data_IF_427793151789
#
_entry.id   IF_427793151789
#
_cell.length_a   1.000
_cell.length_b   1.000
_cell.length_c   1.000
_cell.angle_alpha   90.00
_cell.angle_beta   90.00
_cell.angle_gamma   90.00
#
_symmetry.space_group_name_H-M   'P 1'
#
loop_
_entity.id
_entity.type
_entity.pdbx_description
1 polymer ?
#
# COMPACT_ATOMS: atom_id res chain seq x y z
N UNK A 1 17.24 28.23 3.38
CA UNK A 1 17.25 27.89 2.59
C UNK A 1 15.95 26.64 2.70
N UNK A 2 14.52 26.88 2.37
CA UNK A 2 13.32 26.12 2.30
C UNK A 2 13.22 24.88 1.13
N UNK A 3 13.45 23.66 1.76
CA UNK A 3 13.13 22.51 0.72
C UNK A 3 11.35 22.76 -0.01
N UNK A 4 11.57 22.95 -0.99
CA UNK A 4 10.17 22.47 -2.25
C UNK A 4 10.36 21.49 -1.82
N UNK A 5 8.74 20.70 -1.74
CA UNK A 5 8.00 20.11 -1.49
C UNK A 5 8.04 19.25 -3.39
N UNK A 6 8.03 18.15 -3.96
CA UNK A 6 7.99 18.34 -5.00
C UNK A 6 6.24 18.25 -5.22
N UNK A 7 5.91 19.18 -6.50
CA UNK A 7 4.77 19.11 -6.84
C UNK A 7 3.71 18.17 -7.24
N UNK A 8 2.38 18.51 -7.13
CA UNK A 8 1.36 17.51 -7.48
C UNK A 8 1.49 17.92 -9.44
N UNK A 9 1.07 16.84 -10.53
CA UNK A 9 1.04 16.98 -11.19
C UNK A 9 1.19 15.86 -12.02
N UNK A 10 2.33 14.87 -11.47
CA UNK A 10 2.43 13.30 -12.85
C UNK A 10 1.87 12.56 -12.77
N UNK A 11 0.59 12.02 -11.90
CA UNK A 11 0.46 11.14 -11.97
C UNK A 11 -1.27 11.06 -12.70
N UNK A 12 -2.07 12.16 -13.03
CA UNK A 12 -3.38 12.82 -13.53
C UNK A 12 -2.87 12.60 -15.14
N UNK A 13 -1.71 13.21 -15.54
CA UNK A 13 -1.27 12.64 -17.46
C UNK A 13 -1.36 11.62 -17.88
N UNK A 14 -1.55 10.18 -17.12
CA UNK A 14 -1.36 8.98 -17.54
C UNK A 14 -2.22 8.33 -17.90
N UNK A 15 -3.19 9.24 -16.75
CA UNK A 15 -4.95 8.91 -16.86
C UNK A 15 -6.00 9.51 -17.85
N UNK A 16 -5.51 10.86 -17.25
CA UNK A 16 -6.48 12.05 -18.50
C UNK A 16 -5.19 12.88 -18.84
N UNK A 17 -4.43 12.96 -20.41
CA UNK A 17 -3.18 13.77 -20.82
C UNK A 17 -3.86 14.88 -20.31
N UNK A 18 -3.32 15.31 -19.40
CA UNK A 18 -2.65 16.92 -18.95
C UNK A 18 -1.43 17.20 -19.98
N UNK A 19 -1.77 16.51 -21.42
CA UNK A 19 -0.90 17.30 -22.47
C UNK A 19 -1.32 18.79 -22.72
N UNK A 20 -0.04 20.10 -22.55
CA UNK A 20 -1.14 21.28 -22.98
C UNK A 20 -1.74 21.15 -23.95
N UNK A 21 -2.74 21.85 -24.21
CA UNK A 21 -3.65 21.68 -25.54
C UNK A 21 -2.64 21.80 -26.47
N UNK A 22 -2.18 20.32 -27.59
CA UNK A 22 -1.29 20.26 -28.68
C UNK A 22 -2.06 21.79 -29.31
N UNK A 23 -1.74 22.68 -30.24
CA UNK A 23 -1.73 23.56 -31.21
C UNK A 23 -2.91 22.93 -32.06
N UNK A 24 -3.20 21.61 -31.79
CA UNK A 24 -4.14 20.69 -32.90
C UNK A 24 -5.57 20.84 -32.37
N UNK A 25 -5.84 20.38 -30.98
CA UNK A 25 -7.00 20.78 -30.38
C UNK A 25 -7.87 22.12 -30.78
N UNK A 26 -8.16 22.30 -31.90
CA UNK A 26 -9.10 23.55 -32.33
C UNK A 26 -10.23 23.48 -31.27
N UNK A 27 -10.21 24.65 -30.22
CA UNK A 27 -10.79 25.08 -29.24
C UNK A 27 -12.27 25.56 -30.15
N UNK A 28 -13.19 25.20 -29.97
CA UNK A 28 -14.35 25.34 -30.77
C UNK A 28 -15.58 26.08 -29.50
N UNK A 29 -16.10 27.17 -30.02
CA UNK A 29 -17.38 28.00 -29.32
C UNK A 29 -18.24 27.43 -29.29
N UNK A 30 -19.23 26.67 -28.35
CA UNK A 30 -20.46 25.95 -28.11
C UNK A 30 -21.56 27.26 -26.89
N UNK A 31 -22.39 26.95 -27.28
CA UNK A 31 -23.19 27.87 -26.19
C UNK A 31 -23.48 26.84 -24.79
N UNK A 32 -23.51 28.01 -24.01
CA UNK A 32 -23.07 27.94 -22.38
C UNK A 32 -24.24 26.81 -21.75
N UNK A 33 -25.18 26.66 -22.61
CA UNK A 33 -26.48 25.82 -22.21
C UNK A 33 -26.40 24.72 -22.47
N UNK A 34 -25.70 24.25 -24.12
CA UNK A 34 -25.13 22.91 -24.37
C UNK A 34 -24.22 22.25 -23.09
N UNK A 35 -23.63 23.01 -22.20
CA UNK A 35 -22.39 22.24 -21.50
C UNK A 35 -23.40 21.64 -20.17
N UNK A 36 -23.43 20.42 -19.76
CA UNK A 36 -23.73 20.06 -18.50
C UNK A 36 -22.93 19.55 -17.69
N UNK A 37 -22.76 20.05 -16.39
CA UNK A 37 -21.69 19.51 -15.15
C UNK A 37 -22.06 17.76 -14.96
N UNK A 38 -20.63 17.68 -14.76
CA UNK A 38 -20.37 16.16 -14.64
C UNK A 38 -21.07 15.84 -13.52
N UNK A 39 -22.12 14.69 -13.72
CA UNK A 39 -23.08 13.56 -12.91
C UNK A 39 -21.78 13.30 -11.83
N UNK A 40 -20.61 12.93 -11.67
CA UNK A 40 -19.97 12.19 -10.35
C UNK A 40 -18.78 13.28 -10.17
N UNK A 41 -18.85 14.36 -10.13
CA UNK A 41 -18.57 15.30 -9.54
C UNK A 41 -18.80 16.72 -9.00
N UNK A 42 -19.71 15.99 -8.22
CA UNK A 42 -20.60 16.85 -7.28
C UNK A 42 -19.69 17.68 -6.65
N UNK A 43 -19.25 19.13 -6.58
CA UNK A 43 -18.44 19.68 -5.61
C UNK A 43 -19.55 20.33 -4.55
N UNK A 44 -19.23 19.89 -3.30
CA UNK A 44 -19.70 19.64 -2.15
C UNK A 44 -19.94 21.10 -1.48
N UNK A 45 -18.26 22.06 -1.71
CA UNK A 45 -18.20 23.47 -1.30
C UNK A 45 -17.87 23.88 -2.61
N UNK A 46 -18.93 25.25 -2.57
CA UNK A 46 -18.41 26.33 -4.12
C UNK A 46 -18.26 27.60 -3.47
N UNK A 47 -17.16 27.67 -3.38
CA UNK A 47 -16.85 29.05 -2.71
C UNK A 47 -17.39 30.08 -4.03
N UNK A 48 -18.54 30.78 -3.52
CA UNK A 48 -19.56 31.90 -4.30
C UNK A 48 -18.23 33.14 -4.62
N UNK A 49 -17.45 33.52 -3.75
CA UNK A 49 -16.69 34.37 -3.53
C UNK A 49 -15.71 34.89 -4.83
N UNK A 50 -14.84 33.49 -4.55
CA UNK A 50 -13.88 33.26 -5.66
C UNK A 50 -14.83 32.86 -7.30
N UNK A 51 -15.88 32.28 -7.50
CA UNK A 51 -16.44 32.51 -8.58
C UNK A 51 -16.96 33.55 -8.86
N UNK A 52 -17.18 34.52 -8.44
CA UNK A 52 -17.66 36.10 -8.51
C UNK A 52 -16.14 36.83 -9.17
N UNK A 53 -15.16 36.81 -8.25
CA UNK A 53 -13.72 37.41 -8.80
C UNK A 53 -13.54 36.57 -10.26
N UNK A 54 -13.74 35.42 -10.59
CA UNK A 54 -12.94 34.68 -11.32
C UNK A 54 -14.41 35.02 -12.83
N UNK A 55 -15.56 35.43 -12.20
CA UNK A 55 -16.46 35.84 -13.10
C UNK A 55 -16.24 37.66 -13.81
N UNK A 56 -15.61 38.24 -13.07
CA UNK A 56 -14.81 39.76 -12.87
C UNK A 56 -14.19 39.71 -14.44
N UNK A 57 -13.08 39.06 -14.29
CA UNK A 57 -11.87 38.63 -14.97
C UNK A 57 -12.42 37.85 -16.01
N UNK A 58 -13.23 37.00 -16.30
CA UNK A 58 -13.55 36.72 -17.73
C UNK A 58 -14.55 37.64 -18.45
N UNK A 59 -15.42 38.06 -17.70
CA UNK A 59 -15.88 39.67 -18.02
C UNK A 59 -15.07 40.25 -19.19
N UNK A 60 -14.15 40.99 -18.67
CA UNK A 60 -13.07 41.90 -19.67
C UNK A 60 -12.20 40.85 -20.52
N UNK A 61 -11.70 39.52 -20.47
CA UNK A 61 -10.55 38.96 -20.78
C UNK A 61 -10.90 37.45 -21.50
N UNK A 62 -12.71 37.61 -22.00
CA UNK A 62 -12.87 36.30 -21.93
C UNK A 62 -12.39 35.16 -20.99
N UNK A 63 -12.59 33.71 -22.25
CA UNK A 63 -11.69 32.45 -20.90
C UNK A 63 -10.60 32.12 -22.42
N UNK A 64 -9.42 32.17 -21.20
CA UNK A 64 -8.38 31.85 -22.11
C UNK A 64 -8.21 30.37 -22.18
N UNK A 65 -8.37 29.79 -21.33
CA UNK A 65 -8.14 27.98 -21.53
C UNK A 65 -9.59 27.40 -21.69
N UNK A 66 -9.54 26.87 -22.91
CA UNK A 66 -10.30 26.31 -23.07
C UNK A 66 -11.52 25.30 -22.19
N UNK A 67 -12.48 25.22 -22.14
CA UNK A 67 -13.25 24.18 -20.88
C UNK A 67 -13.10 22.25 -21.58
N UNK A 68 -13.03 22.26 -21.04
CA UNK A 68 -12.46 20.10 -21.71
C UNK A 68 -14.17 19.63 -21.14
N UNK A 69 -14.57 18.95 -22.50
CA UNK A 69 -16.25 18.65 -22.61
C UNK A 69 -15.61 16.63 -23.46
N UNK A 70 -16.48 16.14 -22.54
CA UNK A 70 -17.19 15.09 -23.77
C UNK A 70 -18.31 15.02 -24.37
N UNK A 71 -18.48 14.92 -25.81
CA UNK A 71 -19.21 14.38 -26.39
C UNK A 71 -20.48 13.65 -25.71
N UNK A 72 -21.91 13.64 -26.01
CA UNK A 72 -23.31 13.03 -25.09
C UNK A 72 -23.83 13.61 -26.65
N UNK A 73 -24.88 12.19 -26.09
CA UNK A 73 -26.18 12.36 -27.36
C UNK A 73 -26.78 13.89 -27.68
N UNK A 74 -27.22 14.38 -26.37
CA UNK A 74 -27.56 16.03 -26.12
C UNK A 74 -26.38 17.01 -25.56
N UNK A 75 -25.81 17.23 -26.52
CA UNK A 75 -24.69 17.86 -25.78
C UNK A 75 -23.14 17.72 -25.20
N UNK A 76 -22.80 18.17 -24.35
CA UNK A 76 -21.59 18.29 -23.83
C UNK A 76 -21.64 18.15 -22.28
N UNK A 77 -20.33 16.93 -22.02
CA UNK A 77 -20.59 16.86 -20.67
C UNK A 77 -19.05 17.36 -20.05
N UNK A 78 -19.01 18.38 -18.83
CA UNK A 78 -18.03 18.42 -18.18
C UNK A 78 -17.04 18.09 -17.88
N UNK A 79 -15.72 17.62 -18.03
CA UNK A 79 -14.86 17.12 -17.81
C UNK A 79 -13.97 17.92 -17.13
N UNK A 80 -13.39 18.92 -17.16
CA UNK A 80 -12.58 19.92 -16.79
C UNK A 80 -13.09 21.09 -16.91
N UNK A 81 -12.64 22.52 -15.60
CA UNK A 81 -12.96 23.41 -15.76
C UNK A 81 -14.35 23.59 -15.43
N UNK A 82 -15.22 23.30 -14.59
CA UNK A 82 -16.70 23.52 -14.22
C UNK A 82 -16.88 24.90 -13.38
N UNK A 83 -15.08 25.38 -12.74
CA UNK A 83 -15.45 26.81 -12.25
C UNK A 83 -15.32 27.60 -13.05
N UNK A 84 -14.80 27.59 -14.49
CA UNK A 84 -14.99 28.23 -15.70
C UNK A 84 -16.04 28.30 -16.77
N UNK A 85 -16.97 27.54 -16.24
CA UNK A 85 -18.20 27.49 -17.14
C UNK A 85 -18.96 28.00 -15.92
N UNK A 86 -19.20 28.03 -14.66
CA UNK A 86 -19.99 28.12 -13.70
C UNK A 86 -19.73 30.42 -13.90
N UNK A 87 -18.18 30.36 -13.59
CA UNK A 87 -18.16 31.54 -13.62
C UNK A 87 -18.22 32.63 -15.28
N UNK A 88 -18.40 31.89 -16.29
CA UNK A 88 -18.90 31.76 -17.61
C UNK A 88 -20.48 32.38 -17.70
N UNK A 89 -21.46 31.41 -16.83
CA UNK A 89 -22.54 31.71 -16.68
C UNK A 89 -22.66 33.25 -16.35
N UNK A 90 -22.28 33.01 -15.02
CA UNK A 90 -22.15 34.83 -14.31
C UNK A 90 -21.62 35.99 -14.84
N UNK A 91 -21.15 35.47 -15.91
CA UNK A 91 -20.50 36.63 -16.56
C UNK A 91 -21.38 37.04 -17.60
N UNK A 92 -22.47 36.10 -17.99
CA UNK A 92 -23.51 36.41 -18.75
C UNK A 92 -22.74 36.03 -20.25
N UNK A 93 -21.63 35.20 -20.61
CA UNK A 93 -21.12 35.05 -21.79
C UNK A 93 -22.33 33.61 -22.70
N UNK A 94 -22.98 34.03 -23.69
CA UNK A 94 -23.47 33.10 -24.59
C UNK A 94 -22.91 31.73 -24.90
N UNK A 95 -21.36 32.33 -25.52
CA UNK A 95 -20.62 30.91 -26.08
C UNK A 95 -19.41 30.85 -25.34
N UNK A 96 -18.62 29.74 -25.23
CA UNK A 96 -17.57 29.53 -24.26
C UNK A 96 -16.57 28.53 -25.17
N UNK A 97 -15.15 28.50 -24.89
CA UNK A 97 -14.50 27.84 -25.92
C UNK A 97 -14.42 27.08 -25.31
N UNK A 98 -14.75 25.10 -26.19
CA UNK A 98 -14.66 23.93 -25.60
C UNK A 98 -13.47 23.58 -26.09
N UNK A 99 -12.71 22.28 -25.70
CA UNK A 99 -12.14 21.39 -26.20
C UNK A 99 -12.97 19.35 -26.10
N UNK A 100 -13.41 19.36 -27.32
CA UNK A 100 -14.22 18.29 -27.15
C UNK A 100 -13.24 17.14 -27.03
N UNK A 101 -12.83 15.76 -26.25
CA UNK A 101 -11.99 14.67 -25.78
C UNK A 101 -13.04 13.69 -25.91
N UNK A 102 -12.64 12.69 -26.57
CA UNK A 102 -13.24 11.16 -27.09
C UNK A 102 -12.84 10.54 -25.28
N UNK A 103 -13.15 10.38 -24.39
CA UNK A 103 -12.72 10.33 -23.06
C UNK A 103 -14.12 9.06 -22.78
N UNK A 104 -13.60 7.38 -22.79
CA UNK A 104 -14.73 6.69 -22.41
C UNK A 104 -15.41 7.09 -21.10
N UNK A 105 -16.47 6.78 -20.50
CA UNK A 105 -17.22 7.55 -19.59
C UNK A 105 -16.44 6.42 -18.07
N UNK A 106 -16.00 5.57 -18.30
CA UNK A 106 -14.90 4.80 -17.63
C UNK A 106 -13.66 5.39 -16.88
N UNK A 107 -12.66 5.72 -17.49
CA UNK A 107 -11.80 6.72 -17.33
C UNK A 107 -11.99 7.72 -16.72
N UNK A 108 -13.73 8.92 -16.95
CA UNK A 108 -13.90 9.65 -16.35
C UNK A 108 -14.46 9.03 -14.71
N UNK A 109 -14.89 8.41 -14.34
CA UNK A 109 -15.66 7.68 -13.21
C UNK A 109 -13.98 7.13 -12.24
N UNK A 110 -12.96 6.72 -13.14
CA UNK A 110 -11.96 6.65 -12.48
C UNK A 110 -11.24 7.92 -12.15
N UNK A 111 -10.73 8.90 -13.01
CA UNK A 111 -10.59 10.03 -12.63
C UNK A 111 -11.12 10.62 -11.35
N UNK A 112 -12.34 10.86 -11.22
CA UNK A 112 -12.91 10.98 -10.41
C UNK A 112 -12.96 10.77 -9.03
N UNK A 113 -12.90 9.04 -8.76
CA UNK A 113 -12.49 8.43 -7.79
C UNK A 113 -11.03 8.57 -7.75
N UNK A 114 -9.71 8.88 -8.11
CA UNK A 114 -8.68 9.24 -8.05
C UNK A 114 -8.67 10.88 -7.48
N UNK A 115 -9.42 11.46 -7.94
CA UNK A 115 -9.35 13.11 -7.50
C UNK A 115 -10.43 12.74 -5.73
N UNK A 116 -10.84 11.91 -5.72
CA UNK A 116 -11.93 12.06 -3.97
C UNK A 116 -10.66 10.95 -3.15
N UNK A 117 -10.16 10.16 -3.65
CA UNK A 117 -8.69 9.49 -3.20
C UNK A 117 -7.91 10.34 -2.62
N UNK A 118 -7.89 11.71 -3.21
CA UNK A 118 -6.34 12.44 -2.94
C UNK A 118 -7.21 13.24 -1.85
N UNK A 119 -8.32 13.43 -1.53
CA UNK A 119 -8.88 14.08 -0.58
C UNK A 119 -8.06 14.01 1.16
N UNK A 120 -8.04 14.79 2.15
CA UNK A 120 -7.29 14.37 2.94
C UNK A 120 -8.08 13.72 4.13
N UNK A 121 -9.45 13.37 3.96
CA UNK A 121 -10.22 12.81 4.78
C UNK A 121 -10.87 11.56 4.80
N UNK A 122 -9.95 10.17 4.18
CA UNK A 122 -10.25 9.58 3.91
C UNK A 122 -9.60 8.20 4.89
N UNK A 123 -11.12 7.62 5.40
CA UNK A 123 -10.06 6.58 6.46
C UNK A 123 -9.14 5.36 5.57
N UNK A 124 -8.63 4.72 6.33
CA UNK A 124 -7.60 3.46 5.49
C UNK A 124 -8.07 2.49 4.79
N UNK A 125 -9.53 2.39 5.30
CA UNK A 125 -10.35 0.92 4.63
C UNK A 125 -11.06 1.92 3.61
N UNK A 126 -11.21 2.79 3.92
CA UNK A 126 -12.00 3.26 2.33
C UNK A 126 -11.16 3.76 1.74
N UNK A 127 -10.24 4.23 1.57
CA UNK A 127 -8.68 4.18 0.67
C UNK A 127 -8.45 2.99 0.38
N UNK A 128 -9.04 1.46 0.67
CA UNK A 128 -8.48 0.30 0.26
C UNK A 128 -9.41 0.09 -0.36
N UNK A 129 -10.78 0.12 -0.09
CA UNK A 129 -11.80 0.12 -0.99
C UNK A 129 -11.94 1.11 -2.37
N UNK A 130 -11.45 1.91 -2.37
CA UNK A 130 -11.22 2.95 -3.54
C UNK A 130 -10.24 2.26 -4.53
N UNK A 131 -9.12 2.49 -4.08
CA UNK A 131 -8.15 1.01 -4.47
C UNK A 131 -8.67 -0.38 -5.64
N UNK A 132 -9.21 -1.11 -4.94
CA UNK A 132 -10.25 -2.52 -5.20
C UNK A 132 -10.78 -1.64 -5.96
N UNK A 133 -11.57 -0.61 -6.25
CA UNK A 133 -12.84 -0.76 -7.04
C UNK A 133 -11.88 -0.04 -8.50
N UNK A 134 -10.54 0.97 -8.49
CA UNK A 134 -10.10 1.39 -9.29
C UNK A 134 -9.07 -0.21 -10.19
N UNK A 135 -8.54 -1.05 -9.35
CA UNK A 135 -8.19 -2.32 -9.82
C UNK A 135 -9.70 -3.12 -10.46
N UNK A 136 -10.75 -3.71 -10.29
CA UNK A 136 -11.56 -4.45 -10.22
C UNK A 136 -12.42 -4.00 -11.19
N UNK A 137 -13.02 -2.86 -11.31
CA UNK A 137 -13.99 -1.56 -12.70
C UNK A 137 -13.32 -0.69 -13.16
N UNK A 138 -12.08 -1.13 -13.24
CA UNK A 138 -11.71 0.02 -14.02
C UNK A 138 -10.02 -0.54 -14.59
N UNK A 139 -9.96 -1.77 -14.10
CA UNK A 139 -8.65 -2.57 -14.60
C UNK A 139 -7.30 -2.61 -14.32
N UNK A 140 -7.25 -1.20 -13.52
CA UNK A 140 -6.26 -0.53 -13.74
C UNK A 140 -5.27 -1.43 -12.36
N UNK A 141 -3.73 -1.48 -13.24
CA UNK A 141 -3.10 -2.08 -12.62
C UNK A 141 -2.26 -1.48 -11.38
N UNK A 142 -1.85 -2.24 -9.82
CA UNK A 142 -1.27 -1.42 -8.57
C UNK A 142 -0.59 -0.38 -9.25
N UNK A 143 0.39 -0.43 -9.87
CA UNK A 143 1.60 0.72 -10.71
C UNK A 143 0.66 1.89 -11.38
N UNK A 144 -0.28 1.54 -12.27
CA UNK A 144 -0.82 2.98 -12.54
C UNK A 144 -1.89 3.33 -11.32
N UNK A 145 -2.29 2.88 -10.17
CA UNK A 145 -2.95 3.13 -9.51
C UNK A 145 -1.99 4.45 -8.89
N UNK A 146 -0.93 3.44 -8.57
CA UNK A 146 0.44 3.86 -7.43
C UNK A 146 0.85 5.88 -7.97
N UNK A 147 1.00 5.37 -9.22
CA UNK A 147 1.60 6.59 -9.97
C UNK A 147 0.32 7.70 -10.11
N UNK A 148 -0.61 7.27 -9.88
CA UNK A 148 -2.13 8.19 -10.27
C UNK A 148 -2.91 8.85 -9.00
N UNK A 149 -2.07 8.47 -8.02
CA UNK A 149 -2.10 8.68 -6.35
C UNK A 149 -0.92 9.32 -5.68
N UNK A 150 0.18 9.18 -6.69
CA UNK A 150 1.48 9.81 -6.30
C UNK A 150 1.84 8.87 -4.97
N UNK A 151 1.62 7.56 -4.40
CA UNK A 151 2.07 6.93 -3.61
C UNK A 151 2.72 5.52 -4.17
N UNK A 152 3.37 4.62 -3.32
CA UNK A 152 4.40 3.40 -3.78
C UNK A 152 3.35 2.42 -4.32
N UNK A 153 3.65 1.46 -4.98
CA UNK A 153 2.81 0.60 -5.83
C UNK A 153 3.01 -0.79 -3.99
N UNK A 154 3.44 -0.78 -3.35
CA UNK A 154 3.77 -1.55 -2.37
C UNK A 154 2.56 -0.99 -1.33
N UNK A 155 2.40 0.28 -0.91
CA UNK A 155 1.93 0.56 -0.23
C UNK A 155 0.32 0.75 -1.10
N UNK A 156 -0.36 0.71 -2.33
CA UNK A 156 -1.48 0.39 -2.97
C UNK A 156 -2.02 -1.26 -2.71
N UNK A 157 -1.08 -2.26 -2.63
CA UNK A 157 -0.87 -3.48 -2.42
C UNK A 157 -1.57 -3.81 -0.92
N UNK A 158 -0.73 -3.06 -0.31
CA UNK A 158 -0.74 -3.12 1.07
C UNK A 158 -2.03 -2.55 2.16
N UNK A 159 -2.57 -1.53 1.11
CA UNK A 159 -4.20 -1.01 1.43
C UNK A 159 -4.98 -2.17 0.70
N UNK A 160 -5.47 -2.62 -0.22
CA UNK A 160 -5.93 -3.26 -0.63
C UNK A 160 -6.16 -4.69 0.24
N UNK A 161 -4.68 -5.34 0.82
CA UNK A 161 -4.54 -6.36 1.75
C UNK A 161 -5.58 -6.54 2.94
N UNK A 162 -5.38 -5.28 3.56
CA UNK A 162 -6.31 -4.76 4.62
C UNK A 162 -8.24 -4.78 4.35
N UNK A 163 -8.58 -5.29 3.25
CA UNK A 163 -10.10 -5.82 2.99
C UNK A 163 -9.97 -7.32 3.49
N UNK A 164 -9.25 -7.71 3.44
CA UNK A 164 -8.95 -9.37 3.84
C UNK A 164 -8.98 -9.72 5.40
N UNK A 165 -9.14 -8.22 6.46
CA UNK A 165 -9.14 -8.55 7.65
C UNK A 165 -10.59 -8.25 8.01
N UNK A 166 -10.64 -9.69 9.05
CA UNK A 166 -12.44 -9.46 9.77
C UNK A 166 -13.00 -8.51 9.78
N UNK A 167 -14.24 -7.74 9.47
CA UNK A 167 -14.88 -6.89 10.02
C UNK A 167 -14.76 -6.14 11.32
N UNK A 168 -14.65 -6.68 12.37
CA UNK A 168 -14.28 -6.17 13.60
C UNK A 168 -13.06 -5.16 13.62
N UNK A 169 -12.17 -5.94 13.00
CA UNK A 169 -10.58 -5.29 13.02
C UNK A 169 -10.51 -4.14 11.62
N UNK A 170 -11.02 -3.98 10.82
CA UNK A 170 -11.57 -3.40 9.79
C UNK A 170 -12.12 -1.54 10.43
N UNK A 171 -13.14 -2.00 11.42
CA UNK A 171 -13.79 -1.03 12.31
C UNK A 171 -13.41 -0.75 12.82
N UNK A 172 -12.26 -1.18 13.72
CA UNK A 172 -11.27 -0.48 14.49
C UNK A 172 -9.93 0.23 13.96
N UNK A 173 -10.00 -0.14 12.93
CA UNK A 173 -9.00 0.92 11.89
C UNK A 173 -9.39 1.75 11.01
N UNK A 174 -10.93 1.71 10.74
CA UNK A 174 -11.66 2.87 10.61
C UNK A 174 -11.73 4.01 11.84
N UNK A 175 -11.80 3.62 12.88
CA UNK A 175 -12.25 4.81 13.90
C UNK A 175 -11.03 5.28 14.15
N UNK A 176 -9.83 4.63 13.96
CA UNK A 176 -8.38 4.57 14.61
C UNK A 176 -7.58 4.19 16.03
N UNK A 177 -8.53 3.42 16.33
CA UNK A 177 -8.37 2.37 17.57
C UNK A 177 -7.11 1.47 17.32
N UNK A 178 -7.63 1.00 15.75
CA UNK A 178 -5.96 0.46 15.33
C UNK A 178 -5.22 1.22 14.27
N UNK A 179 -3.71 1.43 14.49
CA UNK A 179 -2.83 1.97 12.98
C UNK A 179 -3.10 1.06 11.75
N UNK A 180 -2.65 1.74 10.73
CA UNK A 180 -2.11 0.75 9.77
C UNK A 180 -1.02 -0.35 9.91
N UNK A 181 0.07 -0.06 10.95
CA UNK A 181 1.09 -0.90 11.45
C UNK A 181 0.47 -1.87 12.48
N UNK A 182 -0.62 -1.99 13.09
CA UNK A 182 -1.15 -3.12 13.76
C UNK A 182 -2.25 -3.99 12.81
N UNK A 183 -2.93 -3.27 12.04
CA UNK A 183 -3.48 -3.96 10.93
C UNK A 183 -2.47 -4.51 9.75
N UNK A 184 -1.75 -4.64 9.11
CA UNK A 184 -0.52 -4.97 8.94
C UNK A 184 0.35 -6.35 9.31
N UNK A 185 0.22 -5.67 11.05
CA UNK A 185 0.81 -6.78 11.70
C UNK A 185 0.10 -8.41 11.73
N UNK A 186 -1.23 -7.82 11.94
CA UNK A 186 -2.49 -9.06 12.25
C UNK A 186 -2.53 -9.77 10.73
N UNK A 187 -2.79 -9.27 9.75
CA UNK A 187 -2.49 -9.69 8.87
C UNK A 187 -1.28 -11.16 8.44
N UNK A 188 -0.54 -11.20 9.11
CA UNK A 188 0.83 -12.09 9.45
C UNK A 188 0.29 -13.26 10.06
N UNK A 189 -1.17 -13.55 10.76
CA UNK A 189 -1.76 -13.99 11.07
C UNK A 189 -2.29 -15.35 10.46
N UNK A 190 -2.46 -16.66 10.79
CA UNK A 190 -2.70 -17.77 9.72
C UNK A 190 -4.59 -17.56 9.64
N UNK A 191 -5.46 -17.34 10.78
CA UNK A 191 -6.33 -17.54 11.05
C UNK A 191 -7.06 -16.11 11.02
N UNK A 192 -8.72 -16.27 10.98
CA UNK A 192 -9.35 -15.13 11.37
C UNK A 192 -9.47 -14.96 13.17
N UNK A 193 -9.94 -15.85 13.58
CA UNK A 193 -9.81 -16.27 15.30
C UNK A 193 -8.81 -15.48 15.79
N UNK A 194 -7.41 -16.13 15.51
CA UNK A 194 -6.39 -15.29 16.18
C UNK A 194 -6.29 -14.24 15.59
N UNK A 195 -6.68 -13.65 14.63
CA UNK A 195 -6.60 -12.15 13.80
C UNK A 195 -7.88 -11.19 15.12
N UNK A 196 -8.69 -11.60 15.26
CA UNK A 196 -9.79 -10.71 15.86
C UNK A 196 -8.88 -11.17 17.47
N UNK A 197 -8.18 -12.34 18.38
CA UNK A 197 -8.42 -12.00 19.09
C UNK A 197 -6.87 -10.88 19.87
N UNK A 198 -6.03 -10.76 18.84
CA UNK A 198 -5.15 -10.23 19.03
C UNK A 198 -5.29 -8.90 18.33
N UNK A 199 -6.28 -8.64 17.69
CA UNK A 199 -6.71 -7.34 17.40
C UNK A 199 -7.30 -6.54 18.67
N UNK A 200 -8.45 -7.35 19.68
CA UNK A 200 -9.12 -7.09 20.55
C UNK A 200 -7.93 -7.19 21.53
N UNK A 201 -7.15 -7.83 21.61
CA UNK A 201 -5.51 -7.75 22.72
C UNK A 201 -4.96 -6.64 22.53
N UNK A 202 -4.58 -6.19 21.63
CA UNK A 202 -3.89 -4.55 21.08
C UNK A 202 -4.54 -3.58 21.25
N UNK A 203 -5.94 -3.79 21.28
CA UNK A 203 -6.97 -2.41 21.58
C UNK A 203 -6.92 -2.14 23.00
N UNK A 204 -7.60 -3.70 23.91
CA UNK A 204 -7.69 -3.23 25.11
C UNK A 204 -6.04 -2.94 26.09
N UNK A 205 -4.89 -3.54 25.49
CA UNK A 205 -4.00 -2.89 26.32
C UNK A 205 -3.17 -1.96 25.51
N UNK A 206 -3.65 -1.00 24.51
CA UNK A 206 -3.27 -0.11 23.72
C UNK A 206 -1.89 -0.35 23.54
N UNK A 207 -1.81 -1.29 22.98
CA UNK A 207 -0.37 -1.90 22.62
C UNK A 207 0.35 -0.71 21.14
N UNK A 208 2.17 -0.54 21.58
CA UNK A 208 2.78 -0.10 20.31
C UNK A 208 2.85 -0.84 19.16
N UNK A 209 2.77 -0.28 17.89
CA UNK A 209 3.26 -0.88 17.03
C UNK A 209 4.49 -2.15 16.96
N UNK A 210 5.26 -2.03 17.73
CA UNK A 210 6.19 -2.83 17.90
C UNK A 210 6.02 -3.96 18.69
N UNK A 211 5.43 -3.59 20.33
CA UNK A 211 4.76 -4.60 20.86
C UNK A 211 3.75 -5.35 20.70
N UNK A 212 2.69 -5.20 19.30
CA UNK A 212 2.13 -5.91 18.75
C UNK A 212 2.69 -6.28 17.81
N UNK A 213 3.97 -6.22 16.89
CA UNK A 213 4.08 -7.12 15.89
C UNK A 213 5.35 -8.17 16.63
N UNK A 214 6.01 -7.95 18.12
CA UNK A 214 6.68 -9.14 19.28
C UNK A 214 5.84 -10.03 19.22
N UNK A 215 4.04 -9.38 20.01
CA UNK A 215 3.47 -10.43 20.59
C UNK A 215 3.01 -11.03 19.28
N UNK A 216 2.94 -10.66 17.98
CA UNK A 216 2.54 -11.44 16.50
C UNK A 216 3.65 -12.55 16.53
N UNK A 217 4.51 -12.12 16.16
CA UNK A 217 5.74 -13.14 15.89
C UNK A 217 5.92 -14.02 17.09
N UNK A 218 6.06 -14.33 17.99
CA UNK A 218 6.25 -15.28 19.32
C UNK A 218 5.12 -16.65 19.11
N UNK A 219 3.79 -15.50 18.47
CA UNK A 219 2.77 -16.27 18.15
C UNK A 219 2.64 -17.56 17.38
N UNK A 220 3.44 -16.55 15.97
CA UNK A 220 3.42 -17.28 14.72
C UNK A 220 4.71 -18.01 14.76
N UNK A 221 5.48 -17.82 16.09
CA UNK A 221 7.38 -18.51 15.80
C UNK A 221 7.20 -20.09 15.57
N UNK A 222 7.66 -21.06 14.87
CA UNK A 222 7.41 -22.26 14.65
C UNK A 222 7.66 -22.83 16.60
N UNK A 223 7.64 -23.88 16.92
CA UNK A 223 8.09 -24.20 17.81
C UNK A 223 9.68 -24.61 18.32
N UNK A 224 10.45 -23.99 19.18
CA UNK A 224 11.73 -24.33 19.06
C UNK A 224 12.05 -25.94 18.97
N UNK A 225 12.80 -26.16 17.49
CA UNK A 225 13.06 -27.36 17.82
C UNK A 225 13.86 -27.82 18.80
N UNK A 226 13.12 -28.78 19.66
CA UNK A 226 13.39 -29.48 20.77
C UNK A 226 14.74 -30.88 20.59
N UNK A 227 16.13 -30.11 21.10
CA UNK A 227 17.11 -30.62 20.80
C UNK A 227 16.84 -32.07 21.35
N UNK A 228 17.44 -32.81 20.71
CA UNK A 228 17.06 -34.70 21.20
C UNK A 228 17.70 -34.62 22.54
N UNK A 229 16.61 -35.11 23.07
CA UNK A 229 17.53 -36.02 25.16
C UNK A 229 18.60 -36.67 24.69
N UNK A 230 19.76 -35.95 25.12
CA UNK A 230 20.94 -36.96 24.66
C UNK A 230 20.64 -38.04 25.82
N UNK A 231 20.09 -39.71 25.61
CA UNK A 231 20.46 -40.45 25.97
C UNK A 231 21.55 -41.07 27.59
N UNK A 232 20.98 -41.02 28.61
CA UNK A 232 21.73 -40.77 29.89
C UNK A 232 23.17 -41.63 30.07
N UNK A 233 23.15 -42.32 29.07
CA UNK A 233 24.25 -43.76 28.49
C UNK A 233 25.56 -42.93 27.68
N UNK A 234 24.96 -42.00 26.61
CA UNK A 234 25.72 -41.48 25.63
C UNK A 234 26.53 -40.33 25.70
N UNK A 235 25.76 -39.19 27.10
CA UNK A 235 26.38 -38.31 27.70
C UNK A 235 27.37 -39.17 29.02
N UNK A 236 27.14 -40.43 29.50
CA UNK A 236 28.85 -40.56 30.02
C UNK A 236 29.78 -41.40 30.22
N UNK A 237 29.34 -41.74 28.42
CA UNK A 237 30.39 -42.31 27.00
C UNK A 237 30.81 -41.08 27.03
N UNK A 238 30.67 -40.02 26.98
CA UNK A 238 31.17 -38.63 26.52
C UNK A 238 32.01 -38.22 27.26
N UNK A 239 31.81 -38.39 28.79
CA UNK A 239 32.20 -37.48 29.61
C UNK A 239 33.75 -38.36 29.66
N UNK A 240 33.44 -40.07 29.60
CA UNK A 240 34.87 -40.82 29.61
C UNK A 240 35.64 -40.41 28.33
N UNK A 241 35.39 -40.62 27.53
CA UNK A 241 36.40 -40.45 26.31
C UNK A 241 36.91 -39.23 26.08
N UNK A 242 36.09 -38.21 26.88
CA UNK A 242 36.18 -36.25 26.77
C UNK A 242 37.95 -36.82 27.98
N UNK A 243 37.73 -37.32 29.01
CA UNK A 243 38.72 -38.10 29.78
C UNK A 243 39.54 -38.16 29.66
N UNK A 244 39.61 -39.59 28.82
CA UNK A 244 40.54 -40.21 28.00
C UNK A 244 41.15 -39.64 27.16
N UNK A 245 40.82 -38.78 26.60
CA UNK A 245 41.57 -38.20 25.13
C UNK A 245 41.89 -36.87 25.70
N UNK A 246 41.33 -36.08 26.33
CA UNK A 246 41.66 -34.53 26.92
C UNK A 246 41.58 -33.64 25.97
N UNK A 247 40.17 -34.21 24.58
CA UNK A 247 39.61 -33.07 23.58
C UNK A 247 38.08 -33.40 23.71
N UNK A 248 37.77 -32.44 23.21
CA UNK A 248 35.95 -33.20 22.90
C UNK A 248 35.62 -33.54 22.46
N UNK A 249 35.16 -34.49 23.16
CA UNK A 249 34.36 -35.58 22.46
C UNK A 249 32.78 -35.86 22.33
N UNK A 250 31.87 -35.72 21.01
CA UNK A 250 30.74 -35.61 20.51
C UNK A 250 30.38 -37.16 19.97
N UNK A 251 29.13 -37.53 20.49
CA UNK A 251 28.44 -39.04 19.75
C UNK A 251 27.08 -38.62 19.80
N UNK A 252 27.35 -38.75 18.12
CA UNK A 252 26.04 -38.37 17.39
C UNK A 252 25.22 -40.10 17.34
N UNK A 253 24.08 -40.32 17.82
CA UNK A 253 23.43 -41.57 17.39
C UNK A 253 22.69 -41.58 16.72
N UNK A 254 22.70 -42.66 15.67
CA UNK A 254 21.36 -42.90 14.54
C UNK A 254 21.48 -44.14 14.56
N UNK A 255 20.39 -44.35 14.90
CA UNK A 255 19.40 -45.75 14.87
C UNK A 255 20.35 -46.49 15.89
N UNK A 256 20.66 -47.83 15.18
CA UNK A 256 21.56 -48.72 15.68
C UNK A 256 23.02 -48.36 15.59
N UNK A 257 23.41 -47.60 14.82
CA UNK A 257 24.94 -47.07 14.51
C UNK A 257 24.77 -45.67 15.33
N UNK A 258 25.97 -45.03 15.24
CA UNK A 258 26.41 -43.76 15.54
C UNK A 258 27.91 -43.48 15.10
N UNK A 259 27.94 -41.86 15.13
CA UNK A 259 29.11 -41.04 14.98
C UNK A 259 29.60 -40.41 15.88
N UNK A 260 31.23 -41.19 16.32
CA UNK A 260 32.10 -40.62 17.17
C UNK A 260 32.85 -39.20 16.71
N UNK A 261 32.83 -37.94 17.28
CA UNK A 261 33.64 -36.84 16.68
C UNK A 261 34.61 -36.34 17.63
N UNK A 262 35.57 -36.57 17.62
CA UNK A 262 36.73 -35.97 18.25
C UNK A 262 37.58 -34.96 17.64
N UNK A 263 37.17 -33.30 18.43
CA UNK A 263 37.59 -32.20 17.63
C UNK A 263 39.12 -32.21 18.80
N UNK A 264 40.32 -31.96 17.20
CA UNK A 264 41.65 -32.20 17.82
C UNK A 264 42.02 -30.28 17.28
N UNK A 265 42.57 -29.37 17.95
CA UNK A 265 43.47 -28.34 17.76
C UNK A 265 44.92 -28.22 17.00
N UNK A 266 45.51 -29.18 16.91
CA UNK A 266 46.77 -29.23 15.85
C UNK A 266 47.41 -30.51 15.19
N UNK A 267 47.91 -30.78 14.82
CA UNK A 267 48.57 -32.00 14.35
C UNK A 267 49.66 -32.79 15.31
N UNK A 268 49.91 -32.35 16.46
CA UNK A 268 50.41 -32.73 17.96
C UNK A 268 48.98 -33.71 18.32
N UNK A 269 48.33 -32.69 18.47
CA UNK A 269 47.26 -33.16 19.46
C UNK A 269 46.25 -34.60 18.09
N UNK A 270 46.48 -34.64 17.03
CA UNK A 270 45.73 -35.64 16.27
C UNK A 270 47.17 -36.89 16.16
N UNK A 271 47.99 -36.94 16.21
CA UNK A 271 49.29 -37.87 16.70
C UNK A 271 48.61 -38.30 18.06
N UNK A 272 48.52 -37.54 18.86
CA UNK A 272 48.57 -38.16 20.47
C UNK A 272 47.18 -39.34 20.42
N UNK A 273 45.83 -37.98 20.20
CA UNK A 273 44.40 -39.32 19.92
C UNK A 273 44.99 -40.76 19.11
N UNK A 274 45.71 -40.07 18.12
CA UNK A 274 46.13 -41.43 17.00
C UNK A 274 46.74 -42.79 17.84
N UNK A 275 47.96 -42.40 18.21
CA UNK A 275 48.20 -43.21 19.45
C UNK A 275 47.50 -43.93 20.29
N UNK A 276 47.01 -42.96 21.09
CA UNK A 276 45.92 -43.82 22.15
C UNK A 276 44.71 -44.44 21.69
N UNK A 277 44.33 -44.50 20.64
CA UNK A 277 43.53 -45.54 20.12
C UNK A 277 43.97 -46.20 19.03
N UNK A 278 45.24 -46.79 18.92
CA UNK A 278 46.10 -47.78 17.75
C UNK A 278 47.29 -48.69 19.09
N UNK A 279 47.32 -48.02 19.90
CA UNK A 279 47.64 -48.73 21.09
C UNK A 279 47.15 -49.63 21.77
N UNK A 280 46.72 -51.09 21.48
CA UNK A 280 45.95 -52.28 21.92
C UNK A 280 46.70 -52.05 23.49
N UNK A 281 46.10 -52.31 24.44
CA UNK A 281 46.53 -52.79 25.65
C UNK A 281 47.62 -54.47 25.76
#
# INVERSE_FOLDING_TARGET
MAEKRPALGRGLSALIPDAPVAPADRAVEVDTDLLRPNRFQPRSSIDEGRIEDLAKSIRGHGIIQPIVVRKMDDGYEIVAGERRWRAAQRAGLLKVPIVVRDIPEDRLLASALIENIQREDLNPIEEAHAYRRLADEFHLTQEQIADSVGKDRSSIANYVRLLRLPQEVRANLASGSLSMGHARALLALPDEAAQLRVGREIVTAALSVRDAESLIRKATAPPPKTEPQTDVHTRAAEERLRLALGTRVRIARKGKGGRVEIDFKDEDELQRIYEHLTEKP
#
